data_IF_605859686535
#
_entry.id   IF_605859686535
#
_cell.length_a   1.000
_cell.length_b   1.000
_cell.length_c   1.000
_cell.angle_alpha   90.00
_cell.angle_beta   90.00
_cell.angle_gamma   90.00
#
_symmetry.space_group_name_H-M   'P 1'
#
loop_
_entity.id
_entity.type
_entity.pdbx_description
1 polymer ?
#
# COMPACT_ATOMS: atom_id res chain seq x y z
N UNK A 1 0.68 2.58 6.98
CA UNK A 1 1.46 1.73 6.49
C UNK A 1 0.35 0.98 5.31
N UNK A 2 -1.09 1.20 6.02
CA UNK A 2 -2.22 0.49 4.76
C UNK A 2 -1.83 1.54 3.35
N UNK A 3 -1.45 2.83 3.05
CA UNK A 3 -1.33 3.66 1.84
C UNK A 3 -0.05 2.82 1.21
N UNK A 4 0.69 2.84 2.24
CA UNK A 4 2.39 2.30 1.45
C UNK A 4 2.00 0.85 1.00
N UNK A 5 1.17 0.16 1.40
CA UNK A 5 1.26 -1.35 1.08
C UNK A 5 -0.43 -1.48 -0.10
N UNK A 6 -1.08 -0.85 -0.11
CA UNK A 6 -2.50 -1.05 -0.92
C UNK A 6 -2.10 -0.99 -1.74
N UNK A 7 -1.26 -1.39 -2.96
CA UNK A 7 -0.74 -2.08 -3.97
C UNK A 7 -0.03 -2.96 -4.36
N UNK A 8 -0.01 -3.89 -2.81
CA UNK A 8 1.47 -4.95 -2.85
C UNK A 8 0.58 -6.47 -3.61
N UNK A 9 -0.92 -6.15 -3.76
CA UNK A 9 -0.61 -7.28 -4.66
C UNK A 9 -0.71 -7.64 -5.95
N UNK A 10 -0.11 -5.90 -6.63
CA UNK A 10 0.73 -5.91 -8.06
C UNK A 10 1.67 -6.91 -7.88
N UNK A 11 2.81 -6.83 -7.16
CA UNK A 11 3.99 -7.50 -6.99
C UNK A 11 3.79 -8.79 -7.45
N UNK A 12 2.61 -9.48 -7.01
CA UNK A 12 2.35 -10.62 -7.50
C UNK A 12 1.51 -11.08 -8.91
N UNK A 13 0.57 -10.54 -9.14
CA UNK A 13 -0.29 -10.21 -10.67
C UNK A 13 0.46 -9.36 -11.35
N UNK A 14 0.88 -8.24 -11.45
CA UNK A 14 1.40 -7.41 -11.99
C UNK A 14 0.16 -6.60 -12.10
N UNK A 15 0.30 -5.44 -12.60
CA UNK A 15 -0.16 -4.03 -12.69
C UNK A 15 -0.98 -4.11 -14.29
N UNK A 16 -2.87 -3.91 -14.19
CA UNK A 16 -2.88 -4.44 -14.85
C UNK A 16 -3.90 -2.63 -15.00
N UNK A 17 -3.89 -2.22 -16.30
CA UNK A 17 -4.73 -1.26 -16.32
C UNK A 17 -6.54 -1.07 -15.99
N UNK A 18 -7.01 -0.36 -15.27
CA UNK A 18 -8.35 -0.54 -14.75
C UNK A 18 -9.51 -0.75 -15.93
N UNK A 19 -9.61 -0.19 -16.87
CA UNK A 19 -10.26 -0.69 -17.87
C UNK A 19 -10.34 -1.91 -18.15
N UNK A 20 -9.21 -2.42 -18.04
CA UNK A 20 -8.99 -4.11 -18.57
C UNK A 20 -9.30 -5.18 -17.33
N UNK A 21 -9.11 -4.51 -16.14
CA UNK A 21 -9.77 -5.30 -15.04
C UNK A 21 -11.39 -5.18 -15.12
N UNK A 22 -11.86 -4.24 -15.26
CA UNK A 22 -13.15 -4.50 -15.27
C UNK A 22 -13.46 -5.72 -16.54
N UNK A 23 -12.92 -5.57 -17.43
CA UNK A 23 -13.76 -6.85 -18.25
C UNK A 23 -13.46 -8.38 -17.98
N UNK A 24 -12.16 -8.31 -16.42
CA UNK A 24 -11.87 -9.73 -16.32
C UNK A 24 -12.55 -9.98 -14.69
N UNK A 25 -13.58 -10.53 -14.56
CA UNK A 25 -14.50 -10.25 -12.98
C UNK A 25 -13.58 -11.16 -12.25
N UNK A 26 -12.69 -12.42 -12.52
CA UNK A 26 -12.05 -13.52 -12.32
C UNK A 26 -10.41 -12.64 -11.59
N UNK A 27 -9.83 -11.79 -12.25
CA UNK A 27 -9.48 -11.15 -11.39
C UNK A 27 -9.07 -9.83 -10.11
N UNK A 28 -10.26 -9.52 -10.25
CA UNK A 28 -10.35 -8.59 -8.98
C UNK A 28 -10.77 -9.90 -7.67
N UNK A 29 -11.69 -11.16 -8.09
CA UNK A 29 -11.78 -11.71 -6.73
C UNK A 29 -10.53 -12.29 -6.20
N UNK A 30 -9.26 -11.97 -6.89
CA UNK A 30 -7.89 -13.36 -7.30
C UNK A 30 -6.94 -11.67 -6.08
N UNK A 31 -7.41 -10.40 -6.71
CA UNK A 31 -6.92 -9.37 -5.78
C UNK A 31 -6.95 -9.22 -4.66
N UNK A 32 -8.69 -9.48 -4.28
CA UNK A 32 -9.05 -9.35 -3.09
C UNK A 32 -8.75 -10.24 -2.32
N UNK A 33 -8.40 -11.69 -2.61
CA UNK A 33 -7.97 -12.60 -1.62
C UNK A 33 -6.72 -12.03 -1.48
N UNK A 34 -5.84 -12.32 -2.52
CA UNK A 34 -4.42 -11.64 -2.05
C UNK A 34 -4.09 -10.84 -1.09
N UNK A 35 -4.96 -9.57 -1.24
CA UNK A 35 -4.78 -8.16 -0.30
C UNK A 35 -5.19 -8.93 0.41
N UNK A 36 -6.27 -9.74 1.00
CA UNK A 36 -6.59 -10.21 2.64
C UNK A 36 -5.68 -10.93 3.21
N UNK A 37 -5.14 -11.93 2.42
CA UNK A 37 -4.00 -12.52 3.25
C UNK A 37 -2.66 -11.71 3.42
N UNK A 38 -2.22 -10.63 2.40
CA UNK A 38 -1.21 -9.57 2.67
C UNK A 38 -1.75 -8.81 4.13
N UNK A 39 -3.12 -8.07 3.88
CA UNK A 39 -3.26 -7.48 5.14
C UNK A 39 -3.42 -7.96 6.70
N UNK A 40 -4.05 -9.54 6.39
CA UNK A 40 -3.67 -10.24 7.71
C UNK A 40 -2.05 -10.55 8.20
N UNK A 41 -1.28 -10.26 7.18
CA UNK A 41 0.03 -10.98 7.23
C UNK A 41 0.68 -9.57 8.24
N UNK A 42 0.57 -8.54 7.68
CA UNK A 42 0.88 -7.17 7.96
C UNK A 42 0.18 -6.30 8.79
N UNK A 43 -1.30 -7.38 9.41
CA UNK A 43 -1.81 -6.34 10.52
C UNK A 43 -2.78 -5.27 10.15
N UNK A 44 -2.87 -5.43 8.37
CA UNK A 44 -3.64 -4.03 7.88
C UNK A 44 -4.96 -3.86 7.83
N UNK A 45 -5.59 -2.18 8.15
CA UNK A 45 -6.93 -2.44 8.00
C UNK A 45 -7.50 -2.71 6.38
N UNK A 46 -8.25 -3.95 6.18
CA UNK A 46 -8.53 -4.21 4.90
C UNK A 46 -10.12 -4.62 4.75
N UNK A 47 -10.92 -4.12 4.45
CA UNK A 47 -10.98 -3.11 2.51
C UNK A 47 -10.36 -2.02 3.57
N UNK A 48 -9.29 -1.36 2.31
CA UNK A 48 -8.74 0.27 2.73
C UNK A 48 -10.09 1.35 2.97
N UNK A 49 -9.75 2.11 3.78
CA UNK A 49 -10.77 3.32 4.14
C UNK A 49 -10.78 4.25 3.03
N UNK A 50 -11.65 5.36 3.01
CA UNK A 50 -11.80 6.29 2.09
C UNK A 50 -10.65 7.18 2.14
N UNK A 51 -9.76 7.47 3.06
CA UNK A 51 -8.68 7.93 3.20
C UNK A 51 -7.61 7.76 1.90
N UNK A 52 -7.35 6.19 2.25
CA UNK A 52 -6.63 5.89 1.36
C UNK A 52 -6.95 5.49 0.13
N UNK A 53 -8.04 5.45 -0.48
CA UNK A 53 -9.07 5.83 -1.86
C UNK A 53 -8.50 6.77 -2.30
N UNK A 54 -8.97 8.12 -1.74
CA UNK A 54 -8.31 9.63 -2.02
C UNK A 54 -7.11 9.76 -2.42
N UNK A 55 -6.42 9.42 -1.67
CA UNK A 55 -5.08 9.62 -1.85
C UNK A 55 -4.49 8.60 -2.89
N UNK A 56 -4.80 7.86 -3.20
CA UNK A 56 -4.70 7.03 -4.04
C UNK A 56 -4.88 7.25 -6.05
N UNK A 57 -6.47 8.01 -5.74
CA UNK A 57 -6.95 8.85 -6.85
C UNK A 57 -5.31 10.15 -7.29
N UNK A 58 -5.18 10.70 -5.97
CA UNK A 58 -4.47 11.96 -6.38
C UNK A 58 -3.17 11.64 -6.50
N UNK A 59 -2.36 10.51 -6.34
CA UNK A 59 -1.40 10.03 -6.78
C UNK A 59 -1.22 9.92 -8.09
N UNK A 60 -2.27 9.31 -8.16
CA UNK A 60 -2.40 8.32 -9.74
C UNK A 60 -2.61 10.08 -10.98
N UNK A 61 -3.08 10.83 -10.21
CA UNK A 61 -3.24 12.37 -10.91
C UNK A 61 -1.97 12.99 -11.29
N UNK A 62 -0.64 12.73 -10.08
CA UNK A 62 0.39 13.39 -10.13
C UNK A 62 1.64 12.53 -11.10
N UNK A 63 1.02 11.48 -11.05
CA UNK A 63 1.52 10.30 -11.43
C UNK A 63 1.35 10.66 -13.14
N UNK A 64 0.41 10.78 -14.03
CA UNK A 64 0.24 11.24 -15.15
C UNK A 64 0.77 12.30 -15.43
N UNK A 65 0.74 13.80 -14.51
CA UNK A 65 1.15 15.09 -14.97
C UNK A 65 3.06 14.91 -14.86
N UNK A 66 3.17 13.85 -14.25
CA UNK A 66 4.41 13.78 -14.37
C UNK A 66 4.97 13.11 -15.58
N UNK A 67 4.42 11.92 -15.78
CA UNK A 67 4.76 11.05 -17.55
C UNK A 67 4.23 12.41 -18.51
N UNK A 68 3.11 13.22 -18.39
CA UNK A 68 3.38 14.50 -19.57
C UNK A 68 4.42 14.86 -19.67
N UNK A 69 5.03 15.50 -18.42
CA UNK A 69 6.23 16.39 -18.82
C UNK A 69 7.45 16.27 -18.37
N UNK A 70 7.36 14.68 -19.11
CA UNK A 70 8.45 13.82 -18.93
C UNK A 70 9.48 13.80 -17.81
N UNK A 71 8.82 14.43 -16.41
CA UNK A 71 9.47 13.99 -15.38
C UNK A 71 10.62 12.53 -15.50
N UNK A 72 11.99 12.99 -15.21
CA UNK A 72 12.26 11.50 -15.36
C UNK A 72 12.18 10.35 -13.39
N UNK A 73 11.70 9.62 -14.00
CA UNK A 73 11.61 8.15 -13.12
C UNK A 73 13.11 8.09 -12.01
N UNK A 74 12.88 7.99 -10.66
CA UNK A 74 14.03 7.15 -9.91
C UNK A 74 14.10 5.87 -10.35
N UNK A 75 15.30 5.57 -10.09
CA UNK A 75 15.88 3.88 -10.46
C UNK A 75 15.27 3.04 -9.38
N UNK A 76 15.51 1.48 -9.88
CA UNK A 76 14.83 0.90 -9.13
C UNK A 76 15.17 0.28 -7.55
N UNK A 77 16.51 0.49 -8.15
CA UNK A 77 17.33 0.35 -6.25
C UNK A 77 16.73 1.81 -5.26
N UNK A 78 17.04 2.75 -5.91
CA UNK A 78 15.93 4.15 -5.18
C UNK A 78 14.87 3.55 -4.56
N UNK A 79 13.62 3.55 -5.68
CA UNK A 79 12.52 2.86 -5.12
C UNK A 79 12.52 2.09 -4.24
N UNK A 80 13.27 0.97 -4.25
CA UNK A 80 13.11 -0.15 -3.39
C UNK A 80 13.78 0.66 -1.40
N UNK A 81 15.07 0.93 -1.70
CA UNK A 81 15.16 1.63 -0.63
C UNK A 81 14.80 2.49 0.03
N UNK A 82 14.04 3.62 -0.51
CA UNK A 82 13.32 4.36 -0.24
C UNK A 82 11.60 3.58 0.56
N UNK A 83 10.67 2.61 -0.27
CA UNK A 83 10.07 1.97 0.17
C UNK A 83 10.30 1.60 1.53
N UNK A 84 12.07 0.52 1.72
CA UNK A 84 12.11 -0.22 2.33
C UNK A 84 12.26 0.71 3.77
N UNK A 85 12.80 1.97 3.87
CA UNK A 85 13.36 3.03 4.76
C UNK A 85 11.50 2.87 5.53
N UNK A 86 11.02 3.76 4.59
CA UNK A 86 9.45 4.11 5.16
C UNK A 86 8.69 2.85 5.73
N UNK A 87 8.54 1.53 5.20
CA UNK A 87 8.50 0.62 5.77
C UNK A 87 8.96 0.27 7.32
N UNK A 88 9.69 0.08 7.45
CA UNK A 88 10.31 0.06 8.76
C UNK A 88 10.78 1.03 9.39
N UNK A 89 10.52 2.12 9.26
CA UNK A 89 9.72 3.27 9.76
C UNK A 89 8.66 3.40 10.76
N UNK A 90 7.64 2.93 9.66
CA UNK A 90 6.16 2.57 10.28
C UNK A 90 6.17 1.53 10.85
N UNK A 91 6.95 0.65 10.52
CA UNK A 91 6.45 -0.69 11.48
C UNK A 91 7.25 -0.57 13.07
N UNK A 92 8.23 0.08 12.92
CA UNK A 92 8.41 0.67 14.37
C UNK A 92 7.87 1.94 15.08
N UNK A 93 7.22 2.91 14.27
CA UNK A 93 6.15 3.37 14.96
C UNK A 93 5.48 2.32 16.01
N UNK A 94 4.61 1.64 14.97
CA UNK A 94 3.31 0.62 15.58
C UNK A 94 3.74 -0.23 16.60
N UNK A 95 5.26 -0.61 16.61
CA UNK A 95 5.48 -1.76 17.68
C UNK A 95 5.70 -0.50 19.06
N UNK A 96 5.95 0.88 19.07
CA UNK A 96 5.96 1.64 19.91
C UNK A 96 5.32 1.70 20.50
N UNK A 97 3.54 2.52 19.89
CA UNK A 97 2.50 2.01 19.82
C UNK A 97 2.07 1.00 20.67
N UNK A 98 2.04 -0.45 20.30
CA UNK A 98 1.62 -1.10 20.73
C UNK A 98 2.24 -2.05 22.21
N UNK A 99 3.44 -1.22 22.41
CA UNK A 99 4.33 -1.33 23.63
C UNK A 99 3.79 -0.61 24.65
N UNK A 100 3.17 0.70 24.08
CA UNK A 100 2.92 2.07 25.13
C UNK A 100 1.51 1.77 25.73
N UNK A 101 0.83 0.76 24.62
CA UNK A 101 -0.68 0.45 25.29
C UNK A 101 -0.67 -0.68 25.96
N UNK A 102 0.47 -1.85 26.09
CA UNK A 102 0.12 -2.83 26.45
C UNK A 102 1.16 -2.35 27.76
N UNK A 103 2.11 -1.38 28.31
CA UNK A 103 2.70 -0.62 29.22
C UNK A 103 0.95 -0.09 30.28
N UNK A 104 0.33 0.83 29.12
CA UNK A 104 -0.96 1.88 30.08
C UNK A 104 -1.56 0.47 30.12
N UNK A 105 -2.26 -0.92 30.01
CA UNK A 105 -2.77 -1.88 30.42
C UNK A 105 -2.20 -2.28 31.79
N UNK A 106 -1.09 -2.73 31.74
CA UNK A 106 -0.17 -3.06 33.07
C UNK A 106 -0.64 -2.50 34.08
N UNK A 107 -0.27 -1.11 33.71
CA UNK A 107 -0.35 0.33 35.03
C UNK A 107 -1.61 0.35 35.69
N UNK A 108 -2.87 -0.28 34.66
CA UNK A 108 -4.40 -0.36 35.62
C UNK A 108 -4.53 -1.12 36.59
#
# INVERSE_FOLDING_TARGET
LEMLMHDSAEFILCDIPSPLKNLLPGYKIIERRLMQVIADKFHLVYPFNENVKTLDLLLQDEEWDSFRYYVSMPSRTVLYETFMDKFNELMKKRIKLLNSYFAWIHLR
#
